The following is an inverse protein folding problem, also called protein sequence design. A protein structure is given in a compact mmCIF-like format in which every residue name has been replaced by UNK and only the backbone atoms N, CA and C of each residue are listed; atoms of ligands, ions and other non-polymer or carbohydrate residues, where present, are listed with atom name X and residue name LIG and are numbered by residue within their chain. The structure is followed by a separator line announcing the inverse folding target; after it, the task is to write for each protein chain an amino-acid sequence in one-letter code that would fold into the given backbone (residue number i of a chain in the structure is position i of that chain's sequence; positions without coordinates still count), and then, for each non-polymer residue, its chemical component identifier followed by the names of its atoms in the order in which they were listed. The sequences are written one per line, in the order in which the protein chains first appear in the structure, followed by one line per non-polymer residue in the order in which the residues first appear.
data_IF_760769749039
#
_entry.id   IF_760769749039
#
_cell.length_a   1.000
_cell.length_b   1.000
_cell.length_c   1.000
_cell.angle_alpha   90.00
_cell.angle_beta   90.00
_cell.angle_gamma   90.00
#
_symmetry.space_group_name_H-M   'P 1'
#
loop_
_entity.id
_entity.type
_entity.pdbx_description
1 polymer ?
#
# COMPACT_ATOMS: atom_id res chain seq x y z
N UNK A 1 -61.13 -14.79 -4.35
CA UNK A 1 -59.63 -15.00 -3.42
C UNK A 1 -58.39 -14.91 -4.47
N UNK A 2 -58.16 -14.76 -5.54
CA UNK A 2 -57.21 -14.45 -6.47
C UNK A 2 -56.54 -13.42 -5.99
N UNK A 3 -57.24 -12.06 -5.81
CA UNK A 3 -56.85 -10.93 -5.29
C UNK A 3 -56.39 -10.45 -3.88
N UNK A 4 -57.20 -11.58 -3.07
CA UNK A 4 -56.30 -11.65 -1.77
C UNK A 4 -54.86 -12.21 -1.46
N UNK A 5 -54.69 -13.19 -2.54
CA UNK A 5 -53.62 -13.90 -2.44
C UNK A 5 -52.17 -13.10 -2.94
N UNK A 6 -52.40 -12.11 -4.02
CA UNK A 6 -51.74 -11.65 -5.17
C UNK A 6 -51.65 -10.55 -3.81
N UNK A 7 -51.98 -9.93 -3.05
CA UNK A 7 -52.02 -8.62 -1.66
C UNK A 7 -50.97 -9.45 -1.05
N UNK A 8 -51.10 -10.83 -0.48
CA UNK A 8 -50.26 -11.30 0.70
C UNK A 8 -48.92 -11.74 -0.20
N UNK A 9 -49.11 -12.45 -1.36
CA UNK A 9 -47.50 -12.33 -2.21
C UNK A 9 -46.72 -11.40 -1.94
N UNK A 10 -47.49 -10.04 -2.42
CA UNK A 10 -46.38 -8.53 -2.67
C UNK A 10 -46.22 -8.13 -1.46
N UNK A 11 -46.85 -8.12 -0.30
CA UNK A 11 -46.68 -7.69 0.85
C UNK A 11 -45.34 -8.38 1.65
N UNK A 12 -45.11 -9.88 1.38
CA UNK A 12 -44.48 -10.74 1.64
C UNK A 12 -42.87 -10.56 0.72
N UNK A 13 -42.98 -10.45 -0.36
CA UNK A 13 -41.75 -10.43 -0.99
C UNK A 13 -41.56 -8.80 -0.48
N UNK A 14 -41.94 -7.46 -0.66
CA UNK A 14 -41.84 -6.69 -0.29
C UNK A 14 -41.09 -7.05 1.37
N UNK A 15 -41.79 -7.16 2.51
CA UNK A 15 -40.93 -7.47 3.76
C UNK A 15 -39.74 -8.27 3.45
N UNK A 16 -39.73 -9.11 3.23
CA UNK A 16 -38.64 -10.08 2.23
C UNK A 16 -37.38 -8.76 1.74
N UNK A 17 -37.76 -7.68 0.59
CA UNK A 17 -36.69 -7.02 0.02
C UNK A 17 -36.34 -6.21 1.26
N UNK A 18 -37.23 -5.26 2.09
CA UNK A 18 -36.97 -4.67 2.87
C UNK A 18 -35.90 -5.26 4.28
N UNK A 19 -36.42 -6.54 4.56
CA UNK A 19 -35.33 -7.22 5.09
C UNK A 19 -33.72 -7.26 5.09
N UNK A 20 -34.02 -7.72 3.58
CA UNK A 20 -32.58 -7.64 2.66
C UNK A 20 -31.79 -6.45 3.05
N UNK A 21 -32.62 -4.52 2.22
CA UNK A 21 -32.11 -3.84 2.33
C UNK A 21 -31.73 -3.12 3.77
N UNK A 22 -32.22 -3.60 4.60
CA UNK A 22 -31.83 -3.37 6.20
C UNK A 22 -30.08 -4.05 6.36
N UNK A 23 -30.42 -5.35 6.27
CA UNK A 23 -29.30 -6.38 6.10
C UNK A 23 -28.11 -6.06 5.32
N UNK A 24 -28.16 -5.41 4.13
CA UNK A 24 -27.61 -5.02 3.34
C UNK A 24 -26.75 -3.67 3.97
N UNK A 25 -27.48 -2.66 4.71
CA UNK A 25 -27.26 -1.77 4.92
C UNK A 25 -26.19 -2.20 6.55
N UNK A 26 -27.06 -2.66 7.05
CA UNK A 26 -26.16 -3.08 8.57
C UNK A 26 -24.59 -3.74 8.16
N UNK A 27 -24.62 -4.78 7.14
CA UNK A 27 -22.92 -5.26 6.47
C UNK A 27 -22.10 -4.17 6.26
N UNK A 28 -22.77 -3.05 5.48
CA UNK A 28 -22.53 -1.62 4.59
C UNK A 28 -21.54 -1.45 6.00
N UNK A 29 -22.30 -0.33 6.79
CA UNK A 29 -21.87 -0.23 7.89
C UNK A 29 -21.03 -0.73 8.46
N UNK A 30 -21.41 -2.07 8.90
CA UNK A 30 -19.98 -2.80 9.73
C UNK A 30 -19.15 -2.75 9.25
N UNK A 31 -19.09 -2.95 8.13
CA UNK A 31 -17.81 -3.39 7.05
C UNK A 31 -16.49 -1.50 6.75
N UNK A 32 -17.67 -1.02 6.63
CA UNK A 32 -17.15 0.59 6.04
C UNK A 32 -17.28 1.90 7.30
N UNK A 33 -16.91 0.61 8.52
CA UNK A 33 -16.88 1.41 9.97
C UNK A 33 -15.88 2.20 9.83
N UNK A 34 -15.51 3.62 10.47
CA UNK A 34 -14.29 4.26 10.37
C UNK A 34 -13.62 3.72 11.12
N UNK A 35 -11.88 3.87 10.75
CA UNK A 35 -10.95 3.59 11.91
C UNK A 35 -11.39 4.38 13.59
N UNK A 36 -11.26 3.07 14.53
CA UNK A 36 -11.37 4.10 15.76
C UNK A 36 -10.20 5.37 15.71
N UNK A 37 -10.86 6.38 16.52
CA UNK A 37 -10.07 7.59 16.52
C UNK A 37 -9.20 7.51 17.18
N UNK A 38 -9.00 6.32 17.96
CA UNK A 38 -7.58 6.19 18.91
C UNK A 38 -6.60 5.12 18.49
N UNK A 39 -7.00 4.94 16.45
CA UNK A 39 -5.52 3.61 16.02
C UNK A 39 -4.59 4.56 15.66
N UNK A 40 -3.18 4.20 16.59
CA UNK A 40 -2.05 4.93 16.22
C UNK A 40 -0.72 3.58 15.57
N UNK A 41 -1.67 2.90 15.05
CA UNK A 41 -0.89 1.51 14.48
C UNK A 41 0.61 0.96 15.39
N UNK A 42 1.24 0.68 15.85
CA UNK A 42 2.09 0.38 16.35
C UNK A 42 2.60 0.71 17.98
N UNK A 43 2.50 2.33 18.20
CA UNK A 43 2.93 2.84 18.90
C UNK A 43 1.89 3.11 19.65
N UNK A 44 2.52 2.56 21.03
CA UNK A 44 1.72 2.30 22.47
C UNK A 44 1.99 3.80 23.39
N UNK A 45 1.34 4.66 23.99
CA UNK A 45 0.78 5.53 24.72
C UNK A 45 2.19 6.26 25.58
N UNK A 46 2.37 4.66 25.93
CA UNK A 46 3.87 4.70 26.91
C UNK A 46 4.90 5.35 25.64
N UNK A 47 5.12 4.80 24.76
CA UNK A 47 6.14 5.15 23.88
C UNK A 47 5.89 6.73 23.15
N UNK A 48 5.04 7.16 23.01
CA UNK A 48 4.94 8.20 22.33
C UNK A 48 5.78 9.56 23.24
N UNK A 49 5.63 9.87 24.01
CA UNK A 49 6.15 10.70 24.56
C UNK A 49 7.34 10.75 24.80
N UNK A 50 8.07 9.96 24.70
CA UNK A 50 10.07 9.29 24.34
C UNK A 50 10.02 9.29 22.46
N UNK A 51 9.34 8.89 21.77
CA UNK A 51 9.32 8.72 20.38
C UNK A 51 9.18 10.67 19.71
N UNK A 52 8.11 11.12 20.72
CA UNK A 52 8.46 12.21 20.30
C UNK A 52 9.16 13.31 20.67
N UNK A 53 9.72 13.20 21.84
CA UNK A 53 11.11 13.51 22.15
C UNK A 53 12.44 13.46 21.49
N UNK A 54 12.42 12.02 20.84
CA UNK A 54 13.61 11.78 19.99
C UNK A 54 13.45 12.43 18.68
N UNK A 55 12.19 12.47 18.12
CA UNK A 55 12.23 12.81 16.50
C UNK A 55 11.51 14.07 16.42
N UNK A 56 11.05 14.95 17.37
CA UNK A 56 10.24 16.15 16.93
C UNK A 56 9.33 15.78 15.70
N UNK A 57 9.37 17.88 15.47
CA UNK A 57 8.34 17.59 13.86
C UNK A 57 9.66 17.44 13.11
N UNK A 58 9.52 16.54 11.82
CA UNK A 58 10.38 16.04 10.92
C UNK A 58 9.70 17.05 9.89
N UNK A 59 10.70 17.18 8.66
CA UNK A 59 10.32 18.01 7.61
C UNK A 59 10.50 17.09 6.64
N UNK A 60 9.96 17.28 5.68
CA UNK A 60 10.37 16.89 3.91
C UNK A 60 9.92 17.80 3.17
N UNK A 61 10.11 17.88 1.99
CA UNK A 61 9.67 19.26 0.83
C UNK A 61 10.44 18.29 -0.39
N UNK A 62 9.85 18.99 -1.64
CA UNK A 62 9.10 18.47 -2.72
C UNK A 62 8.95 19.91 -3.65
N UNK A 63 8.72 19.61 -5.20
CA UNK A 63 8.10 20.38 -5.94
C UNK A 63 6.96 21.07 -5.48
N UNK A 64 7.19 22.56 -4.96
CA UNK A 64 5.73 23.28 -4.85
C UNK A 64 5.27 22.40 -3.24
N UNK A 65 5.50 21.51 -2.33
CA UNK A 65 5.16 20.79 -1.52
C UNK A 65 6.23 21.08 -0.14
N UNK A 66 5.16 20.83 1.18
CA UNK A 66 5.95 21.06 2.56
C UNK A 66 5.43 20.04 3.11
N UNK A 67 6.38 18.49 3.52
CA UNK A 67 5.42 17.78 4.18
C UNK A 67 6.07 17.97 5.89
N UNK A 68 4.93 18.26 7.24
CA UNK A 68 5.75 18.03 8.27
C UNK A 68 5.02 16.67 9.15
N UNK A 69 5.86 15.76 9.41
CA UNK A 69 5.49 14.37 10.25
C UNK A 69 5.85 14.35 11.66
N UNK A 70 4.89 13.93 13.00
CA UNK A 70 5.49 14.48 14.12
C UNK A 70 4.63 12.49 14.58
N UNK A 71 4.80 12.48 15.74
CA UNK A 71 4.30 11.22 16.55
C UNK A 71 3.24 11.72 16.88
N UNK A 72 2.27 11.59 16.67
CA UNK A 72 0.37 11.71 16.84
C UNK A 72 0.17 11.10 18.12
N UNK A 73 -0.14 12.00 19.27
CA UNK A 73 -0.99 11.92 20.56
C UNK A 73 -2.34 10.95 21.15
N UNK A 74 -2.72 10.11 21.74
CA UNK A 74 -4.38 9.87 21.74
C UNK A 74 -5.28 10.32 21.99
N UNK A 75 -4.74 11.64 22.86
CA UNK A 75 -5.35 12.38 23.65
C UNK A 75 -5.57 13.86 23.06
N UNK A 76 -4.69 14.18 21.78
CA UNK A 76 -4.92 15.25 21.15
C UNK A 76 -6.32 15.09 20.24
N UNK A 77 -7.09 15.97 20.30
CA UNK A 77 -8.07 16.18 19.41
C UNK A 77 -7.79 16.41 18.28
N UNK A 78 -7.06 17.23 17.39
CA UNK A 78 -6.32 17.93 16.44
C UNK A 78 -5.07 18.17 16.95
N UNK A 79 -4.13 18.49 15.58
CA UNK A 79 -3.03 19.90 15.98
C UNK A 79 -3.08 20.93 14.80
N UNK A 80 -3.00 21.96 15.70
CA UNK A 80 -3.17 23.29 14.82
C UNK A 80 -1.43 23.69 14.14
N UNK A 81 -1.61 23.55 12.32
CA UNK A 81 -0.38 24.53 12.28
C UNK A 81 -0.52 25.67 11.51
N UNK A 82 0.81 26.37 12.62
CA UNK A 82 1.21 27.82 11.82
C UNK A 82 2.29 28.06 11.23
N UNK A 83 2.54 28.49 10.55
CA UNK A 83 3.85 29.18 9.70
C UNK A 83 3.86 30.22 9.86
N UNK A 84 5.05 30.97 10.12
CA UNK A 84 5.84 32.34 10.32
C UNK A 84 5.45 33.34 8.71
N UNK A 85 4.95 34.51 8.82
CA UNK A 85 4.71 35.13 7.76
C UNK A 85 5.49 36.43 8.03
N UNK A 86 5.69 37.52 7.49
CA UNK A 86 5.90 38.72 7.99
C UNK A 86 5.00 39.99 8.88
N UNK A 87 3.87 39.30 8.66
CA UNK A 87 2.95 39.85 9.80
C UNK A 87 2.92 38.28 11.72
N UNK A 88 3.67 37.92 11.32
CA UNK A 88 3.91 37.01 12.28
C UNK A 88 3.38 35.65 12.31
N UNK A 89 3.27 34.67 13.32
CA UNK A 89 2.46 33.19 12.91
C UNK A 89 1.30 33.67 12.88
N UNK A 90 0.69 32.52 11.29
CA UNK A 90 -0.82 32.16 11.00
C UNK A 90 -0.93 30.82 11.17
N UNK A 91 -1.67 30.89 11.63
CA UNK A 91 -2.73 29.43 11.15
C UNK A 91 -2.46 29.12 9.64
N UNK A 92 -2.33 28.23 9.22
CA UNK A 92 -2.22 27.76 7.78
C UNK A 92 -2.88 26.29 7.69
N UNK A 93 -3.10 25.40 8.90
CA UNK A 93 -3.86 24.36 8.84
C UNK A 93 -4.04 23.67 9.98
N UNK A 94 -5.09 22.52 9.82
CA UNK A 94 -5.58 21.63 10.90
C UNK A 94 -4.60 20.37 10.31
N UNK A 95 -4.39 19.11 11.64
CA UNK A 95 -4.31 17.74 11.26
C UNK A 95 -5.32 17.27 12.12
N UNK A 96 -5.37 15.83 11.55
CA UNK A 96 -5.88 14.57 12.85
C UNK A 96 -4.49 14.10 13.04
N UNK A 97 -3.98 13.63 12.06
CA UNK A 97 -2.98 12.39 12.60
C UNK A 97 -1.20 13.30 12.50
N UNK A 98 -0.44 12.60 12.54
CA UNK A 98 1.21 12.92 12.69
C UNK A 98 1.28 13.34 11.32
N UNK A 99 0.83 14.33 10.77
CA UNK A 99 0.97 14.25 9.58
C UNK A 99 0.38 15.88 8.55
N UNK A 100 1.15 16.59 7.94
CA UNK A 100 0.42 17.50 7.04
C UNK A 100 1.26 18.15 5.78
N UNK A 101 0.25 18.27 4.83
CA UNK A 101 0.83 18.32 3.50
C UNK A 101 0.93 19.69 3.13
N UNK A 102 1.66 20.37 3.14
CA UNK A 102 1.06 22.01 3.03
C UNK A 102 1.82 22.20 1.31
N UNK A 103 0.87 23.13 0.62
CA UNK A 103 1.26 23.26 -0.62
C UNK A 103 1.50 25.15 -0.75
N UNK A 104 2.24 25.66 -0.59
CA UNK A 104 2.57 27.02 -0.46
C UNK A 104 3.43 27.24 -0.39
N UNK A 105 4.28 28.86 0.33
CA UNK A 105 5.43 29.12 0.23
C UNK A 105 6.54 28.36 1.71
N UNK A 106 7.19 27.91 1.29
CA UNK A 106 8.55 27.43 2.63
C UNK A 106 8.66 28.38 3.52
N UNK A 107 8.83 27.99 4.89
CA UNK A 107 9.77 28.87 6.05
C UNK A 107 9.92 27.86 7.38
N UNK A 108 9.33 28.90 8.40
CA UNK A 108 9.34 28.17 9.60
C UNK A 108 7.73 28.33 9.89
N UNK A 109 7.72 26.54 10.51
CA UNK A 109 6.46 25.94 11.03
C UNK A 109 6.21 25.71 12.47
N UNK A 110 4.99 25.47 12.88
CA UNK A 110 4.88 25.43 14.38
C UNK A 110 3.78 24.17 14.57
N UNK A 111 3.75 23.26 15.04
CA UNK A 111 3.12 22.73 15.37
C UNK A 111 2.23 22.29 16.46
N UNK A 112 0.69 22.60 16.73
CA UNK A 112 0.33 22.61 18.18
C UNK A 112 -0.40 21.76 18.28
N UNK A 113 -0.26 21.07 19.45
CA UNK A 113 -1.32 19.73 20.06
C UNK A 113 -2.50 20.60 20.73
N UNK A 114 -3.95 20.23 20.26
CA UNK A 114 -4.79 20.96 20.88
C UNK A 114 -5.99 19.84 21.51
N UNK A 115 -5.86 20.00 22.74
CA UNK A 115 -6.26 19.04 23.97
C UNK A 115 -7.92 18.39 23.61
N UNK A 116 -8.36 17.08 23.26
CA UNK A 116 -10.11 16.69 23.26
C UNK A 116 -10.67 17.62 24.29
N UNK A 117 -10.58 17.82 25.85
CA UNK A 117 -11.02 18.24 26.80
C UNK A 117 -11.14 19.23 27.30
N UNK A 118 -10.61 19.81 25.95
CA UNK A 118 -10.50 21.83 26.22
C UNK A 118 -8.94 22.28 27.56
N UNK A 119 -8.51 23.26 27.21
CA UNK A 119 -7.13 23.50 27.52
C UNK A 119 -6.58 24.01 26.49
N UNK A 120 -5.32 24.90 27.19
CA UNK A 120 -4.38 25.55 25.89
C UNK A 120 -3.63 24.40 25.27
N UNK A 121 -3.95 25.44 23.96
CA UNK A 121 -2.41 24.63 22.67
C UNK A 121 -1.37 24.15 23.92
N UNK A 122 -1.06 23.22 23.40
CA UNK A 122 0.87 23.15 23.78
C UNK A 122 1.65 22.68 22.50
N UNK A 123 2.55 23.68 22.84
CA UNK A 123 3.87 23.89 21.47
C UNK A 123 4.26 22.21 21.22
N UNK A 124 4.60 21.24 20.35
CA UNK A 124 4.69 20.20 19.78
C UNK A 124 6.11 19.76 19.88
N UNK A 125 6.10 21.19 18.60
CA UNK A 125 7.73 21.44 17.90
C UNK A 125 7.76 22.13 17.09
N UNK A 126 8.72 22.52 16.23
CA UNK A 126 9.21 23.88 15.16
C UNK A 126 9.92 22.57 14.23
N UNK A 127 9.83 23.24 12.58
CA UNK A 127 10.55 23.04 11.79
C UNK A 127 10.50 24.04 10.66
N UNK A 128 11.53 23.25 9.97
CA UNK A 128 12.02 24.72 8.79
C UNK A 128 11.66 23.49 7.58
N UNK A 129 11.15 24.13 6.52
CA UNK A 129 11.52 23.45 5.12
C UNK A 129 11.24 24.45 3.75
N UNK A 130 11.53 24.32 3.00
CA UNK A 130 11.47 25.12 1.70
C UNK A 130 11.07 23.95 0.44
N UNK A 131 10.11 24.61 0.13
CA UNK A 131 9.84 23.37 -1.58
C UNK A 131 10.63 24.01 -2.33
N UNK A 132 11.29 23.20 -3.62
CA UNK A 132 11.39 23.29 -4.60
C UNK A 132 11.03 23.73 -5.46
N UNK A 133 11.41 24.71 -6.00
CA UNK A 133 10.89 25.23 -7.32
C UNK A 133 10.79 24.39 -8.50
N UNK A 134 9.87 24.48 -9.40
CA UNK A 134 9.84 23.87 -10.60
C UNK A 134 8.48 22.59 -10.43
N UNK A 135 7.69 22.42 -11.94
CA UNK A 135 7.11 20.73 -11.82
C UNK A 135 8.41 19.78 -12.39
N UNK A 136 8.30 18.65 -11.85
CA UNK A 136 8.90 17.51 -12.21
C UNK A 136 8.52 17.19 -13.41
N UNK A 137 9.44 16.73 -14.71
CA UNK A 137 8.38 16.23 -15.74
C UNK A 137 8.03 14.82 -15.58
N UNK A 138 7.11 15.00 -16.40
CA UNK A 138 6.12 13.52 -16.48
C UNK A 138 6.61 12.52 -17.46
N UNK A 139 7.05 11.20 -16.99
CA UNK A 139 7.34 10.27 -18.02
C UNK A 139 6.30 9.27 -17.73
N UNK A 140 5.49 8.24 -18.84
CA UNK A 140 4.79 7.65 -19.28
C UNK A 140 5.81 6.40 -19.04
N UNK A 141 5.85 5.54 -18.47
CA UNK A 141 6.60 3.89 -18.39
C UNK A 141 5.23 3.01 -19.32
N UNK A 142 6.34 2.20 -19.97
CA UNK A 142 5.75 1.12 -21.30
C UNK A 142 6.83 -0.01 -20.94
N UNK A 143 6.43 -1.10 -21.05
CA UNK A 143 6.72 -2.48 -21.26
C UNK A 143 7.42 -2.22 -22.59
N UNK A 144 8.74 -2.53 -23.05
CA UNK A 144 9.37 -2.03 -23.81
C UNK A 144 10.41 -3.33 -24.47
N UNK A 145 10.07 -4.78 -24.28
CA UNK A 145 10.60 -5.98 -24.44
C UNK A 145 9.97 -6.94 -24.35
N UNK A 146 10.27 -8.28 -24.71
CA UNK A 146 9.59 -9.07 -24.22
C UNK A 146 9.82 -9.61 -23.08
N UNK A 147 9.02 -10.37 -22.46
CA UNK A 147 8.99 -10.76 -20.99
C UNK A 147 9.80 -12.37 -20.98
N UNK A 148 10.39 -12.31 -20.23
CA UNK A 148 11.41 -13.63 -20.28
C UNK A 148 11.23 -14.04 -18.41
N UNK A 149 11.22 -14.82 -18.71
CA UNK A 149 11.20 -15.78 -17.46
C UNK A 149 12.25 -15.78 -16.13
N UNK A 150 11.96 -15.01 -14.79
CA UNK A 150 12.69 -14.92 -13.99
C UNK A 150 12.66 -16.02 -13.19
N UNK A 151 11.93 -16.88 -12.82
CA UNK A 151 11.30 -17.26 -11.54
C UNK A 151 10.46 -18.39 -10.77
N UNK A 152 10.74 -20.03 -11.40
CA UNK A 152 9.77 -20.94 -11.18
C UNK A 152 10.02 -22.14 -10.76
N UNK A 153 9.47 -22.16 -9.55
CA UNK A 153 9.67 -23.14 -8.34
C UNK A 153 9.86 -24.54 -9.05
N UNK A 154 10.96 -25.20 -8.51
CA UNK A 154 11.14 -26.44 -8.95
C UNK A 154 10.41 -27.84 -9.00
N UNK A 155 9.73 -27.53 -7.60
CA UNK A 155 8.92 -28.78 -7.31
C UNK A 155 7.67 -28.19 -7.77
N UNK A 156 7.24 -29.73 -8.19
CA UNK A 156 5.72 -29.81 -8.94
C UNK A 156 4.64 -29.67 -8.22
N UNK A 157 3.77 -28.50 -8.88
CA UNK A 157 2.76 -28.49 -8.05
C UNK A 157 3.06 -27.12 -7.28
N UNK A 158 3.62 -26.48 -6.82
CA UNK A 158 4.27 -25.40 -6.09
C UNK A 158 4.33 -24.25 -7.46
N UNK A 159 3.92 -22.97 -6.71
CA UNK A 159 3.44 -21.46 -7.45
C UNK A 159 4.50 -20.70 -7.10
N UNK A 160 4.19 -19.13 -7.50
CA UNK A 160 4.83 -18.28 -6.98
C UNK A 160 4.01 -17.08 -7.11
N UNK A 161 3.61 -16.02 -6.18
CA UNK A 161 2.55 -14.58 -6.12
C UNK A 161 3.58 -13.46 -5.66
N UNK A 162 2.90 -12.92 -5.39
CA UNK A 162 3.60 -10.96 -4.89
C UNK A 162 5.18 -11.78 -4.06
N UNK A 163 5.75 -11.23 -4.90
CA UNK A 163 7.18 -10.88 -4.44
C UNK A 163 8.72 -9.71 -4.12
N UNK A 164 9.20 -9.72 -3.74
CA UNK A 164 10.37 -8.56 -4.09
C UNK A 164 11.30 -9.23 -4.55
N UNK A 165 12.27 -8.25 -5.19
CA UNK A 165 13.60 -8.49 -5.96
C UNK A 165 14.57 -7.74 -5.12
N UNK A 166 15.59 -8.10 -4.58
CA UNK A 166 16.82 -6.81 -4.43
C UNK A 166 18.03 -7.93 -4.47
N UNK A 167 19.29 -6.65 -3.91
CA UNK A 167 20.67 -7.05 -3.69
C UNK A 167 21.17 -7.36 -2.32
N UNK A 168 21.30 -8.51 -2.52
CA UNK A 168 22.13 -8.98 -1.34
C UNK A 168 23.56 -8.26 -0.98
N UNK A 169 23.85 -8.47 0.76
CA UNK A 169 25.26 -7.66 0.54
C UNK A 169 26.50 -8.35 -0.08
N UNK A 170 26.14 -9.24 -1.02
CA UNK A 170 27.33 -10.03 -2.18
C UNK A 170 26.98 -9.22 -3.36
N UNK A 171 25.95 -8.54 -3.18
CA UNK A 171 25.75 -8.32 -4.48
C UNK A 171 24.60 -9.07 -5.27
N UNK A 172 24.70 -10.40 -5.28
CA UNK A 172 23.64 -11.16 -5.78
C UNK A 172 22.21 -10.45 -5.96
N UNK A 173 21.58 -10.40 -6.90
CA UNK A 173 20.55 -10.77 -7.09
C UNK A 173 19.30 -11.92 -6.67
N UNK A 174 18.13 -11.72 -5.61
CA UNK A 174 17.43 -12.57 -4.83
C UNK A 174 16.25 -11.67 -5.01
N UNK A 175 15.32 -13.20 -5.88
CA UNK A 175 13.97 -13.30 -5.50
C UNK A 175 13.04 -13.53 -4.12
N UNK A 176 12.63 -13.18 -3.57
CA UNK A 176 12.00 -13.80 -2.21
C UNK A 176 10.12 -13.47 -2.51
N UNK A 177 9.23 -14.70 -2.84
CA UNK A 177 7.93 -14.56 -2.89
C UNK A 177 7.20 -15.82 -2.44
N UNK A 178 5.72 -15.05 -2.04
CA UNK A 178 4.79 -16.17 -1.63
C UNK A 178 4.38 -17.41 -2.14
N UNK A 179 4.41 -18.50 -1.99
CA UNK A 179 4.55 -19.78 -2.49
C UNK A 179 3.69 -20.56 -1.71
N UNK A 180 3.37 -21.58 -2.40
CA UNK A 180 2.42 -22.66 -1.52
C UNK A 180 2.14 -23.79 -2.85
N UNK A 181 1.32 -24.74 -2.41
CA UNK A 181 0.94 -26.02 -3.19
C UNK A 181 -0.17 -25.57 -4.43
N UNK A 182 -0.12 -25.73 -5.68
CA UNK A 182 -1.26 -25.33 -6.43
C UNK A 182 -2.88 -25.83 -5.98
N UNK A 183 -2.91 -26.47 -5.04
CA UNK A 183 -4.19 -27.61 -4.78
C UNK A 183 -5.05 -26.52 -4.92
N UNK A 184 -5.16 -25.19 -4.18
CA UNK A 184 -5.70 -23.99 -4.24
C UNK A 184 -6.25 -23.27 -2.91
N UNK A 185 -5.16 -24.19 -2.24
CA UNK A 185 -5.84 -23.14 -0.57
C UNK A 185 -4.88 -22.54 -0.16
N UNK A 186 -4.69 -20.81 -0.50
CA UNK A 186 -4.29 -19.84 -0.05
C UNK A 186 -4.26 -20.01 1.38
N UNK A 187 -4.41 -20.36 2.34
CA UNK A 187 -4.31 -20.97 3.58
C UNK A 187 -3.04 -21.68 4.27
N UNK A 188 -2.20 -22.07 3.15
CA UNK A 188 -1.45 -22.62 3.35
C UNK A 188 0.17 -21.80 3.18
N UNK A 189 -0.37 -20.54 1.92
CA UNK A 189 0.62 -19.33 1.80
C UNK A 189 1.30 -18.95 3.73
N UNK A 190 2.46 -19.80 4.03
CA UNK A 190 3.00 -19.38 5.28
C UNK A 190 4.95 -19.62 5.32
N UNK A 191 5.13 -19.54 3.86
CA UNK A 191 6.30 -19.35 3.72
C UNK A 191 6.91 -19.02 2.57
N UNK A 192 8.16 -18.21 2.06
CA UNK A 192 8.65 -17.63 0.86
C UNK A 192 9.10 -18.46 0.35
N UNK A 193 9.02 -19.06 -1.18
CA UNK A 193 10.25 -18.88 -2.00
C UNK A 193 11.25 -18.28 -2.04
N UNK A 194 12.28 -18.66 -2.52
CA UNK A 194 13.68 -17.88 -2.33
C UNK A 194 14.62 -18.12 -3.34
N UNK A 195 14.65 -17.25 -4.42
CA UNK A 195 15.96 -17.57 -5.42
C UNK A 195 17.14 -16.56 -5.79
N UNK A 196 18.34 -16.45 -5.96
CA UNK A 196 19.61 -16.15 -6.56
C UNK A 196 19.52 -16.50 -7.97
N UNK A 197 20.25 -14.78 -8.12
CA UNK A 197 21.17 -15.09 -9.37
C UNK A 197 22.48 -13.78 -9.30
N UNK A 198 23.73 -14.09 -9.98
CA UNK A 198 24.55 -13.06 -10.15
C UNK A 198 24.40 -11.83 -10.97
N UNK A 199 23.66 -12.01 -12.32
CA UNK A 199 23.09 -11.03 -13.34
C UNK A 199 21.80 -10.79 -12.70
N UNK A 200 21.44 -9.80 -13.44
CA UNK A 200 20.05 -9.61 -13.73
C UNK A 200 19.47 -8.75 -14.99
N UNK A 201 18.64 -8.71 -15.80
CA UNK A 201 17.88 -10.34 -15.27
C UNK A 201 18.88 -11.65 -15.98
N UNK A 202 18.57 -12.78 -15.31
CA UNK A 202 19.59 -13.85 -15.55
C UNK A 202 19.09 -14.84 -17.14
N UNK A 203 19.74 -14.82 -18.14
CA UNK A 203 19.22 -15.78 -19.15
C UNK A 203 18.37 -16.97 -18.75
N UNK A 204 18.89 -17.76 -18.35
CA UNK A 204 18.15 -18.98 -17.60
C UNK A 204 17.44 -18.98 -16.53
N UNK A 205 16.53 -17.61 -16.16
CA UNK A 205 16.45 -17.67 -14.86
C UNK A 205 16.98 -17.81 -13.71
N UNK A 206 16.22 -17.53 -12.85
CA UNK A 206 16.83 -17.28 -11.41
C UNK A 206 17.19 -18.75 -10.52
N UNK A 207 18.14 -19.43 -9.93
CA UNK A 207 18.58 -20.73 -9.12
C UNK A 207 17.66 -21.10 -7.44
N UNK A 208 16.59 -21.38 -7.31
CA UNK A 208 15.62 -21.91 -6.51
C UNK A 208 16.92 -22.31 -5.23
N UNK A 209 16.68 -21.61 -3.87
CA UNK A 209 17.01 -21.42 -2.72
C UNK A 209 16.01 -22.55 -1.58
N UNK A 210 16.82 -23.15 -0.59
CA UNK A 210 15.83 -23.58 0.50
C UNK A 210 15.30 -21.96 0.68
N UNK A 211 13.76 -22.49 1.01
CA UNK A 211 12.14 -21.39 1.32
C UNK A 211 13.02 -20.58 2.69
N UNK A 212 12.35 -19.58 3.35
CA UNK A 212 12.48 -18.56 4.15
C UNK A 212 11.71 -19.47 5.31
N UNK A 213 11.96 -19.56 6.32
CA UNK A 213 11.14 -20.52 7.57
C UNK A 213 10.06 -20.53 7.17
N UNK A 214 8.75 -21.52 7.87
CA UNK A 214 7.24 -21.37 7.89
C UNK A 214 7.22 -20.91 9.15
N UNK A 215 6.16 -19.78 8.83
CA UNK A 215 5.99 -18.75 9.92
C UNK A 215 4.76 -19.40 10.86
N UNK A 216 4.09 -20.10 10.27
CA UNK A 216 2.72 -20.98 11.23
C UNK A 216 1.39 -20.22 11.05
N UNK A 217 1.78 -18.87 10.06
CA UNK A 217 0.82 -18.54 9.60
C UNK A 217 0.70 -17.53 8.54
N UNK A 218 -0.32 -17.01 7.86
CA UNK A 218 -0.22 -16.58 6.60
C UNK A 218 0.90 -15.59 6.24
N UNK A 219 1.69 -15.33 5.63
CA UNK A 219 2.30 -14.59 5.00
C UNK A 219 2.61 -14.54 3.31
N UNK A 220 1.86 -13.19 3.21
CA UNK A 220 1.46 -12.60 2.24
C UNK A 220 2.76 -11.48 1.86
N UNK A 221 2.97 -11.31 0.28
CA UNK A 221 3.86 -10.00 -0.21
C UNK A 221 4.82 -9.35 0.51
N UNK A 222 5.79 -10.40 0.67
CA UNK A 222 7.21 -9.87 1.35
C UNK A 222 8.20 -8.51 0.31
N UNK A 223 8.48 -7.67 1.35
CA UNK A 223 8.98 -6.60 0.82
C UNK A 223 10.37 -6.32 1.60
N UNK A 224 11.32 -6.22 0.21
CA UNK A 224 12.58 -6.09 1.46
C UNK A 224 13.44 -4.97 0.98
N UNK A 225 13.39 -4.04 2.11
CA UNK A 225 14.46 -3.26 1.71
C UNK A 225 15.87 -2.75 2.54
N UNK A 226 17.17 -2.10 2.27
CA UNK A 226 18.27 -1.66 2.66
C UNK A 226 18.02 -0.45 3.28
N UNK A 227 18.51 -0.54 5.09
CA UNK A 227 17.51 0.77 5.66
C UNK A 227 19.07 0.71 7.02
N UNK A 228 19.50 1.89 7.42
CA UNK A 228 20.07 1.77 8.69
C UNK A 228 20.81 0.40 8.66
N UNK A 229 22.05 0.34 7.35
CA UNK A 229 22.48 -0.65 7.63
C UNK A 229 22.69 -2.33 7.45
N UNK A 230 21.44 -3.05 7.33
CA UNK A 230 20.78 -3.58 7.46
C UNK A 230 19.35 -4.07 6.45
N UNK A 231 19.10 -5.22 6.21
CA UNK A 231 17.88 -5.39 5.39
C UNK A 231 16.94 -5.41 6.39
N UNK A 232 15.89 -4.87 5.84
CA UNK A 232 14.16 -5.42 7.02
C UNK A 232 13.33 -5.63 5.71
N UNK A 233 13.14 -7.14 6.06
CA UNK A 233 11.96 -7.77 5.08
C UNK A 233 10.87 -7.52 6.31
N UNK A 234 9.54 -6.99 5.25
CA UNK A 234 7.78 -6.74 5.77
C UNK A 234 7.04 -7.59 5.00
N UNK A 235 6.09 -7.86 6.19
CA UNK A 235 4.98 -8.86 4.95
C UNK A 235 3.58 -8.79 5.66
N UNK A 236 2.68 -9.03 5.35
CA UNK A 236 1.39 -9.55 5.86
C UNK A 236 0.85 -10.32 5.55
N UNK A 237 -0.74 -10.86 5.90
CA UNK A 237 -1.90 -9.90 6.13
C UNK A 237 -2.33 -10.06 7.31
N UNK A 238 -3.02 -9.71 7.53
CA UNK A 238 -3.66 -8.48 9.16
C UNK A 238 -3.05 -7.89 10.02
N UNK A 239 -1.66 -8.04 10.07
CA UNK A 239 -0.27 -7.82 11.03
C UNK A 239 0.76 -7.30 10.48
N UNK A 240 1.75 -6.34 10.67
CA UNK A 240 2.73 -5.92 9.82
C UNK A 240 4.12 -6.91 10.68
N UNK A 241 3.94 -8.00 9.90
CA UNK A 241 5.67 -8.65 9.70
C UNK A 241 6.75 -7.82 10.04
N UNK A 242 8.10 -8.39 10.53
CA UNK A 242 9.34 -7.53 10.17
C UNK A 242 10.22 -8.97 10.43
N UNK A 243 11.24 -9.24 9.40
CA UNK A 243 12.35 -9.25 9.88
C UNK A 243 14.01 -8.85 9.84
N UNK A 244 14.94 -8.71 9.73
CA UNK A 244 16.00 -8.45 9.56
C UNK A 244 17.05 -9.13 9.74
N UNK A 245 18.00 -8.76 8.57
CA UNK A 245 19.00 -9.41 8.37
C UNK A 245 20.53 -8.53 7.86
N UNK A 246 21.35 -8.67 8.16
CA UNK A 246 22.83 -8.44 8.14
C UNK A 246 23.17 -8.82 6.29
N UNK A 247 23.28 -9.78 5.97
CA UNK A 247 23.52 -9.92 4.47
C UNK A 247 22.65 -10.28 3.34
N UNK A 248 20.85 -10.14 4.04
CA UNK A 248 19.61 -10.50 2.79
C UNK A 248 19.40 -11.57 2.79
N UNK A 249 20.41 -12.63 3.66
CA UNK A 249 20.49 -14.03 3.16
C UNK A 249 19.77 -14.79 4.48
N UNK A 250 20.50 -14.06 5.77
CA UNK A 250 20.36 -14.89 7.01
C UNK A 250 19.51 -14.15 7.65
N UNK A 251 17.85 -14.44 7.67
CA UNK A 251 17.07 -13.80 8.58
C UNK A 251 16.66 -13.78 10.00
N UNK A 252 16.60 -12.91 10.50
CA UNK A 252 16.07 -12.79 12.07
C UNK A 252 15.71 -12.00 12.53
N UNK A 253 15.54 -11.83 14.15
CA UNK A 253 14.86 -10.83 14.93
C UNK A 253 12.91 -10.96 14.23
N UNK A 254 12.20 -11.94 14.36
CA UNK A 254 11.02 -11.94 13.86
C UNK A 254 10.10 -11.10 14.83
N UNK A 255 9.53 -9.80 14.47
CA UNK A 255 8.31 -9.17 15.16
C UNK A 255 7.04 -8.57 14.56
N UNK A 256 6.22 -8.46 15.36
CA UNK A 256 5.02 -7.83 14.93
C UNK A 256 5.02 -6.16 15.15
N UNK A 257 5.82 -5.32 14.12
CA UNK A 257 5.47 -4.18 14.42
C UNK A 257 4.57 -3.38 14.32
N UNK A 258 3.43 -3.75 14.09
CA UNK A 258 1.68 -3.41 13.60
C UNK A 258 0.91 -4.41 13.55
N UNK A 259 -0.17 -3.98 14.39
CA UNK A 259 -1.48 -5.30 14.36
C UNK A 259 -2.50 -3.85 13.23
N UNK A 260 -3.38 -4.85 12.49
CA UNK A 260 -3.98 -4.41 11.63
C UNK A 260 -5.48 -3.28 12.38
N UNK A 261 -6.06 -2.50 12.20
CA UNK A 261 -7.37 -2.69 12.92
C UNK A 261 -8.04 -3.53 12.75
N UNK A 262 -9.03 -3.75 13.68
CA UNK A 262 -9.76 -4.38 13.77
C UNK A 262 -11.38 -4.85 12.64
N UNK A 263 -11.08 -3.87 11.83
CA UNK A 263 -12.02 -3.83 10.72
C UNK A 263 -11.73 -3.65 9.33
N UNK A 264 -10.03 -3.77 9.39
CA UNK A 264 -9.67 -3.59 7.90
C UNK A 264 -8.76 -5.03 6.84
N UNK A 265 -8.95 -4.95 6.31
CA UNK A 265 -8.00 -5.60 5.54
C UNK A 265 -6.86 -5.24 4.98
N UNK A 266 -6.11 -5.22 6.14
CA UNK A 266 -4.88 -4.88 5.70
C UNK A 266 -3.37 -5.51 5.26
N UNK A 267 -2.74 -5.64 4.35
CA UNK A 267 -2.03 -6.79 3.36
C UNK A 267 -0.92 -5.98 2.48
N UNK A 268 -0.62 -6.32 1.68
CA UNK A 268 0.77 -5.88 0.43
C UNK A 268 1.40 -4.71 1.00
N UNK A 269 2.65 -4.83 2.15
CA UNK A 269 3.24 -4.10 2.82
C UNK A 269 4.20 -3.49 1.34
N UNK A 270 4.21 -2.14 1.10
CA UNK A 270 5.72 -1.53 0.57
C UNK A 270 6.37 -0.46 1.26
N UNK A 271 7.39 -0.50 1.55
CA UNK A 271 8.10 0.57 2.00
C UNK A 271 8.96 1.20 1.51
N UNK A 272 8.78 2.62 1.37
CA UNK A 272 9.31 3.48 0.63
C UNK A 272 10.36 4.44 1.65
N UNK A 273 11.32 5.05 1.48
CA UNK A 273 12.54 6.10 2.35
C UNK A 273 12.09 6.99 1.60
N UNK A 274 11.73 8.40 2.15
CA UNK A 274 11.41 9.63 2.08
C UNK A 274 12.25 10.66 2.54
N UNK A 275 13.27 10.29 3.35
CA UNK A 275 13.90 11.20 3.96
C UNK A 275 15.15 10.14 4.97
N UNK A 276 16.22 10.61 5.49
CA UNK A 276 17.43 10.08 6.41
C UNK A 276 16.74 9.11 7.18
N UNK A 277 16.09 9.83 7.89
CA UNK A 277 15.18 9.07 9.41
C UNK A 277 13.77 9.03 9.02
N UNK A 278 12.90 8.71 7.81
CA UNK A 278 11.15 8.92 7.49
C UNK A 278 11.43 7.83 6.22
N UNK A 279 10.24 7.30 7.30
CA UNK A 279 9.77 5.88 6.07
C UNK A 279 8.32 5.89 5.68
N UNK A 280 7.48 5.59 4.54
CA UNK A 280 6.31 5.59 4.20
C UNK A 280 6.22 4.41 3.87
N UNK A 281 5.08 3.71 4.46
CA UNK A 281 4.19 2.28 4.37
C UNK A 281 3.14 2.62 3.62
N UNK A 282 3.28 1.67 2.49
CA UNK A 282 1.78 2.02 1.66
C UNK A 282 1.20 0.21 1.64
N UNK A 283 0.05 0.13 2.07
CA UNK A 283 -0.82 -1.09 2.29
C UNK A 283 -2.06 -0.94 1.57
N UNK A 284 -2.87 -2.27 1.22
CA UNK A 284 -3.55 -2.26 0.46
C UNK A 284 -4.84 -2.34 1.91
N UNK A 285 -5.69 -1.96 1.60
CA UNK A 285 -7.12 -1.64 2.44
C UNK A 285 -8.35 -1.64 2.26
N UNK A 286 -8.99 -2.49 2.14
CA UNK A 286 -9.80 -3.08 1.67
C UNK A 286 -11.55 -3.02 2.81
N UNK A 287 -12.22 -2.78 2.34
CA UNK A 287 -13.80 -2.55 3.12
C UNK A 287 -14.84 -3.50 2.04
N UNK A 288 -16.22 -3.48 2.34
CA UNK A 288 -16.98 -4.20 1.13
C UNK A 288 -16.93 -3.26 0.02
N UNK A 289 -17.24 -2.27 -0.13
CA UNK A 289 -17.39 -1.48 -1.41
C UNK A 289 -16.43 -0.72 -2.04
N UNK A 290 -15.05 -0.75 -0.82
CA UNK A 290 -13.96 0.13 -1.24
C UNK A 290 -12.73 -0.59 -1.48
N UNK A 291 -11.67 -0.38 -2.31
CA UNK A 291 -10.17 -0.55 -2.33
C UNK A 291 -9.41 0.60 -1.87
N UNK A 292 -8.34 0.93 -1.02
CA UNK A 292 -7.74 2.06 -1.02
C UNK A 292 -6.20 1.37 -0.71
N UNK A 293 -5.34 2.53 -0.77
CA UNK A 293 -4.17 2.39 -0.51
C UNK A 293 -3.83 3.62 0.88
N UNK A 294 -3.83 2.68 2.15
CA UNK A 294 -3.41 3.39 3.20
C UNK A 294 -1.44 3.84 3.38
N UNK A 295 -1.46 4.99 3.95
CA UNK A 295 -0.36 5.55 4.29
C UNK A 295 -0.07 5.39 5.63
N UNK A 296 1.40 4.70 6.26
CA UNK A 296 1.74 5.24 7.41
C UNK A 296 2.82 5.84 7.06
N UNK A 297 3.35 5.98 8.17
CA UNK A 297 4.71 6.44 8.42
C UNK A 297 5.43 6.10 9.83
N UNK A 298 7.12 6.23 9.50
CA UNK A 298 7.60 5.64 10.54
C UNK A 298 9.14 6.55 10.36
N UNK A 299 9.43 6.63 12.00
CA UNK A 299 11.01 7.20 12.05
C UNK A 299 11.96 6.37 12.12
N UNK A 300 11.68 5.01 12.46
CA UNK A 300 12.96 4.15 12.91
C UNK A 300 12.18 2.55 12.36
N UNK A 301 11.33 2.56 11.58
CA UNK A 301 10.99 1.29 10.72
C UNK A 301 10.30 0.34 11.48
N UNK A 302 10.69 0.61 13.02
CA UNK A 302 9.73 -0.31 14.25
C UNK A 302 8.43 0.41 14.69
N UNK A 303 7.53 1.57 14.47
CA UNK A 303 6.78 2.41 15.14
C UNK A 303 6.23 2.75 14.21
N UNK A 304 4.93 2.24 13.56
CA UNK A 304 3.82 2.83 12.69
C UNK A 304 2.80 3.63 13.02
N UNK A 305 2.32 4.77 12.34
CA UNK A 305 1.17 5.58 12.26
C UNK A 305 0.61 5.75 11.26
N UNK A 306 -0.82 6.02 11.24
CA UNK A 306 -1.57 6.18 10.17
C UNK A 306 -1.46 7.10 9.83
N UNK A 307 -1.42 8.11 8.57
CA UNK A 307 -1.22 9.49 9.08
C UNK A 307 -2.53 9.52 7.61
N UNK A 308 -2.85 8.95 6.68
CA UNK A 308 -3.98 8.99 5.52
C UNK A 308 -3.84 8.35 4.46
N UNK A 309 -5.01 8.07 3.96
CA UNK A 309 -5.01 7.19 2.53
C UNK A 309 -4.17 8.10 1.40
N UNK A 310 -3.57 6.79 1.31
CA UNK A 310 -2.39 8.15 -0.74
C UNK A 310 -3.31 7.48 -1.66
N UNK A 311 -3.74 6.79 -2.23
CA UNK A 311 -5.10 6.60 -2.93
C UNK A 311 -6.28 6.03 -2.35
N UNK A 312 -7.09 6.95 -2.85
CA UNK A 312 -8.77 6.35 -2.37
C UNK A 312 -9.48 5.99 -3.81
N UNK A 313 -10.59 4.84 -3.35
CA UNK A 313 -11.25 4.34 -4.76
C UNK A 313 -12.87 5.44 -4.43
N UNK A 314 -13.26 6.21 -5.33
CA UNK A 314 -14.34 7.28 -5.17
C UNK A 314 -15.62 6.97 -5.78
N UNK A 315 -16.57 6.88 -4.94
CA UNK A 315 -18.06 6.91 -5.41
C UNK A 315 -18.51 6.80 -6.89
N UNK A 316 -18.55 6.04 -7.32
CA UNK A 316 -18.86 5.61 -8.75
C UNK A 316 -17.96 5.57 -9.89
N UNK A 317 -16.54 5.02 -9.18
CA UNK A 317 -15.47 4.48 -10.07
C UNK A 317 -16.17 3.17 -10.57
N UNK A 318 -15.79 3.25 -11.98
CA UNK A 318 -15.81 1.94 -12.55
C UNK A 318 -15.45 0.21 -11.60
N UNK A 319 -16.93 -0.59 -11.29
CA UNK A 319 -16.72 -1.47 -10.59
C UNK A 319 -15.80 -1.20 -8.89
N UNK A 320 -16.66 -0.65 -8.36
CA UNK A 320 -16.36 -0.37 -7.08
C UNK A 320 -17.17 -1.52 -5.84
N UNK A 321 -16.51 -2.67 -5.86
CA UNK A 321 -16.95 -4.03 -5.15
C UNK A 321 -15.66 -4.54 -4.52
N UNK A 322 -16.24 -5.19 -3.45
CA UNK A 322 -15.43 -5.78 -2.82
C UNK A 322 -14.58 -6.95 -3.60
N UNK A 323 -14.83 -7.04 -4.86
CA UNK A 323 -13.50 -8.00 -5.50
C UNK A 323 -12.88 -7.33 -6.76
N UNK A 324 -13.37 -5.91 -7.02
CA UNK A 324 -12.95 -4.91 -7.91
C UNK A 324 -11.84 -4.13 -6.35
N UNK A 325 -10.63 -4.72 -6.20
CA UNK A 325 -9.33 -4.64 -5.80
C UNK A 325 -8.77 -3.97 -6.29
N UNK A 326 -7.95 -2.61 -5.08
CA UNK A 326 -6.57 -1.77 -5.60
C UNK A 326 -5.44 -2.98 -4.65
N UNK A 327 -4.61 -3.63 -4.89
CA UNK A 327 -3.65 -4.59 -4.30
C UNK A 327 -2.11 -3.69 -4.82
N UNK A 328 -1.57 -4.95 -3.86
CA UNK A 328 0.12 -5.26 -4.42
C UNK A 328 1.07 -3.59 -4.91
N UNK A 329 0.37 -2.38 -3.91
CA UNK A 329 1.20 -1.41 -4.11
C UNK A 329 2.71 -1.44 -4.17
N UNK A 330 2.95 -0.62 -5.13
CA UNK A 330 4.58 0.10 -5.39
C UNK A 330 5.00 1.62 -5.79
N UNK A 331 5.73 2.07 -5.16
CA UNK A 331 5.82 3.31 -4.93
C UNK A 331 7.37 3.54 -5.29
N UNK A 332 7.83 4.45 -6.14
CA UNK A 332 8.63 4.64 -7.12
C UNK A 332 9.21 6.00 -7.22
N UNK A 333 10.12 6.63 -7.15
CA UNK A 333 10.37 8.27 -7.92
C UNK A 333 11.42 8.09 -9.32
N UNK A 334 10.85 8.16 -10.17
CA UNK A 334 11.28 8.60 -11.06
C UNK A 334 11.61 10.36 -11.88
N UNK A 335 12.76 10.67 -11.97
CA UNK A 335 12.99 11.92 -12.88
C UNK A 335 12.34 13.02 -11.66
N UNK A 336 12.09 13.00 -10.31
CA UNK A 336 11.48 13.70 -9.13
C UNK A 336 10.22 13.46 -9.35
N UNK A 337 9.18 12.87 -9.92
CA UNK A 337 8.23 12.52 -9.83
C UNK A 337 8.01 11.18 -9.28
N UNK A 338 6.62 11.04 -8.35
CA UNK A 338 6.27 9.62 -7.55
C UNK A 338 5.36 8.39 -8.80
N UNK A 339 5.38 7.48 -8.62
CA UNK A 339 4.92 6.30 -8.94
C UNK A 339 4.05 5.37 -8.67
N UNK A 340 3.08 5.45 -8.50
CA UNK A 340 2.20 4.43 -7.28
C UNK A 340 1.54 3.57 -8.42
N UNK A 341 2.48 2.19 -8.80
CA UNK A 341 1.70 0.96 -9.33
C UNK A 341 0.63 0.40 -8.27
N UNK A 342 -0.34 -0.32 -8.90
CA UNK A 342 -1.11 -1.14 -8.23
C UNK A 342 -1.79 -2.72 -9.02
N UNK A 343 -1.78 -3.26 -8.58
CA UNK A 343 -2.80 -4.44 -9.21
C UNK A 343 -4.43 -4.11 -9.02
N UNK A 344 -4.94 -4.65 -10.21
CA UNK A 344 -6.64 -3.78 -10.18
C UNK A 344 -7.19 -4.84 -10.84
N UNK A 345 -7.74 -5.60 -9.78
CA UNK A 345 -8.75 -6.80 -9.95
C UNK A 345 -10.13 -6.13 -10.38
N UNK A 346 -10.61 -6.20 -11.88
CA UNK A 346 -11.63 -5.50 -12.77
C UNK A 346 -12.90 -6.22 -12.81
N UNK A 347 -12.58 -7.86 -12.58
CA UNK A 347 -13.64 -8.81 -13.30
C UNK A 347 -15.11 -8.45 -12.58
N UNK A 348 -15.46 -8.35 -11.03
CA UNK A 348 -16.73 -8.71 -10.44
C UNK A 348 -17.54 -7.45 -9.47
N UNK A 349 -18.07 -6.96 -10.49
CA UNK A 349 -18.99 -5.98 -9.90
C UNK A 349 -20.32 -6.92 -9.41
N UNK A 350 -20.22 -6.97 -7.75
CA UNK A 350 -21.57 -7.33 -6.70
C UNK A 350 -22.43 -5.77 -6.09
N UNK A 351 -23.49 -5.46 -6.48
CA UNK A 351 -23.95 -4.59 -5.58
C UNK A 351 -24.12 -5.21 -4.37
N UNK A 352 -24.26 -6.12 -4.13
CA UNK A 352 -24.96 -6.62 -2.57
C UNK A 352 -23.56 -7.15 -1.92
N UNK A 353 -23.42 -6.63 -0.61
CA UNK A 353 -22.36 -7.21 0.30
C UNK A 353 -22.68 -8.57 1.19
N UNK A 354 -23.79 -8.70 1.26
CA UNK A 354 -24.22 -10.26 1.14
C UNK A 354 -23.96 -11.17 0.68
N UNK A 355 -23.86 -11.12 -0.70
CA UNK A 355 -23.70 -12.15 -2.03
C UNK A 355 -22.57 -12.32 -1.79
N UNK A 356 -21.55 -11.21 -1.51
CA UNK A 356 -20.23 -11.42 -1.40
C UNK A 356 -19.67 -11.87 -0.38
N UNK A 357 -20.45 -11.89 1.20
CA UNK A 357 -20.12 -11.86 2.29
C UNK A 357 -20.19 -14.27 2.49
N UNK A 358 -21.28 -14.42 1.57
CA UNK A 358 -21.35 -15.46 1.66
C UNK A 358 -20.94 -16.40 0.35
N UNK A 359 -19.69 -15.59 -0.15
CA UNK A 359 -19.53 -16.16 -1.36
C UNK A 359 -19.82 -16.50 -2.75
N UNK A 360 -21.42 -16.15 -2.67
CA UNK A 360 -22.45 -16.68 -3.66
C UNK A 360 -21.88 -16.34 -4.83
N UNK A 361 -21.46 -15.01 -5.29
CA UNK A 361 -21.12 -14.39 -6.62
C UNK A 361 -19.95 -15.21 -7.11
N UNK A 362 -19.93 -15.77 -8.25
CA UNK A 362 -18.91 -15.87 -9.06
C UNK A 362 -17.65 -14.97 -8.96
N UNK A 363 -16.70 -15.48 -9.06
CA UNK A 363 -15.24 -14.81 -8.84
C UNK A 363 -15.01 -15.50 -10.11
N UNK A 364 -14.77 -14.30 -11.53
CA UNK A 364 -14.06 -14.17 -12.73
C UNK A 364 -12.75 -13.06 -12.22
N UNK A 365 -12.00 -12.88 -11.69
CA UNK A 365 -11.44 -11.78 -11.33
C UNK A 365 -10.15 -12.17 -12.54
N UNK A 366 -10.16 -11.07 -13.31
CA UNK A 366 -8.73 -10.89 -13.82
C UNK A 366 -8.06 -10.26 -13.04
N UNK A 367 -6.85 -10.52 -12.68
CA UNK A 367 -5.52 -9.84 -12.04
C UNK A 367 -4.31 -9.50 -13.21
N UNK A 368 -4.67 -9.53 -14.78
CA UNK A 368 -3.67 -8.74 -15.52
C UNK A 368 -3.62 -7.46 -15.76
N UNK A 369 -4.19 -6.68 -14.85
CA UNK A 369 -4.60 -5.22 -14.93
C UNK A 369 -3.36 -4.60 -14.16
N UNK A 370 -2.72 -3.78 -14.32
CA UNK A 370 -1.99 -3.03 -13.38
C UNK A 370 -1.98 -1.01 -13.52
N UNK A 371 -2.53 -0.44 -12.69
CA UNK A 371 -2.75 0.89 -12.58
C UNK A 371 -1.56 1.36 -11.95
N UNK A 372 -1.23 2.63 -13.41
CA UNK A 372 -0.14 3.54 -12.82
C UNK A 372 -0.33 4.98 -12.42
N UNK A 373 -0.34 5.28 -11.27
CA UNK A 373 -0.86 7.13 -11.42
C UNK A 373 0.47 7.63 -10.81
N UNK A 374 0.49 9.51 -10.90
CA UNK A 374 1.97 9.71 -10.60
C UNK A 374 0.89 10.73 -9.67
N UNK A 375 2.31 11.54 -9.07
CA UNK A 375 2.19 12.41 -8.62
C UNK A 375 3.22 13.50 -8.05
N UNK A 376 3.37 14.29 -7.48
CA UNK A 376 4.62 15.25 -7.27
C UNK A 376 5.31 15.40 -5.93
N UNK A 377 4.54 14.56 -5.10
CA UNK A 377 4.87 14.14 -4.00
C UNK A 377 3.66 12.49 -3.65
N UNK A 378 4.59 11.85 -2.20
CA UNK A 378 4.60 10.53 -1.86
C UNK A 378 3.27 10.46 -1.07
N UNK A 379 2.51 11.40 -0.48
CA UNK A 379 1.52 11.13 0.20
C UNK A 379 0.30 11.00 -0.43
N UNK A 380 0.03 11.66 -1.47
CA UNK A 380 -1.06 11.62 -2.29
C UNK A 380 -1.12 11.38 -3.71
N UNK A 381 -2.06 10.34 -3.98
CA UNK A 381 -2.20 9.93 -5.55
C UNK A 381 -3.87 10.08 -5.86
N UNK A 382 -4.12 11.02 -5.03
CA UNK A 382 -5.91 11.16 -5.50
C UNK A 382 -6.80 10.10 -5.35
N UNK A 383 -7.90 10.18 -6.06
CA UNK A 383 -8.68 9.43 -5.94
C UNK A 383 -9.01 8.89 -7.07
N UNK A 384 -9.75 7.44 -7.59
CA UNK A 384 -9.50 6.60 -8.69
C UNK A 384 -11.03 7.11 -8.62
N UNK A 385 -11.35 7.56 -9.39
CA UNK A 385 -12.70 7.35 -9.89
C UNK A 385 -13.36 6.62 -11.45
N UNK A 386 -12.36 5.67 -11.86
CA UNK A 386 -12.49 5.10 -12.98
C UNK A 386 -11.52 5.66 -14.15
N UNK A 387 -11.30 4.41 -15.40
CA UNK A 387 -10.65 5.23 -16.67
C UNK A 387 -11.17 6.54 -17.14
N UNK A 388 -10.36 7.21 -17.31
CA UNK A 388 -10.27 8.47 -17.88
C UNK A 388 -11.35 9.70 -17.18
N UNK A 389 -11.36 9.43 -16.06
CA UNK A 389 -12.19 10.64 -14.90
C UNK A 389 -11.11 10.26 -13.47
N UNK A 390 -9.85 9.68 -13.57
CA UNK A 390 -9.10 10.05 -12.43
C UNK A 390 -7.88 10.79 -13.35
N UNK A 391 -7.44 11.90 -12.69
CA UNK A 391 -6.76 12.89 -13.27
C UNK A 391 -4.93 12.80 -12.76
N UNK A 392 -4.91 11.44 -11.99
CA UNK A 392 -3.28 10.79 -11.52
C UNK A 392 -3.85 9.97 -12.34
N UNK A 393 -4.25 8.93 -12.60
CA UNK A 393 -3.89 7.96 -13.31
C UNK A 393 -3.31 8.45 -14.85
N UNK A 394 -2.23 7.54 -15.41
CA UNK A 394 -1.08 8.01 -16.05
C UNK A 394 -1.35 6.62 -16.93
N UNK A 395 -1.34 5.56 -16.77
CA UNK A 395 -1.23 4.17 -18.07
C UNK A 395 -1.46 2.80 -16.92
N UNK A 396 -2.20 2.46 -17.86
CA UNK A 396 -2.09 1.06 -17.32
C UNK A 396 -0.92 -0.13 -18.21
N UNK A 397 -0.56 -1.01 -17.42
CA UNK A 397 0.28 -1.86 -17.83
C UNK A 397 -0.40 -3.67 -17.80
N UNK A 398 0.00 -4.43 -18.07
CA UNK A 398 -0.42 -5.76 -18.07
C UNK A 398 0.41 -6.61 -17.44
N UNK A 399 0.50 -6.79 -16.23
CA UNK A 399 1.05 -7.26 -15.07
C UNK A 399 0.34 -7.56 -14.10
N UNK A 400 0.45 -7.89 -12.89
CA UNK A 400 0.23 -8.72 -11.88
C UNK A 400 1.33 -8.75 -10.71
N UNK A 401 0.93 -7.90 -9.66
CA UNK A 401 1.91 -7.69 -8.35
C UNK A 401 3.32 -7.11 -8.81
N UNK A 402 3.28 -6.02 -9.61
CA UNK A 402 4.55 -5.54 -10.31
C UNK A 402 5.52 -5.21 -8.94
N UNK A 403 6.80 -5.73 -9.11
CA UNK A 403 8.24 -4.95 -8.85
C UNK A 403 9.02 -4.63 -9.81
N UNK A 404 9.28 -3.11 -9.34
CA UNK A 404 10.33 -2.40 -10.22
C UNK A 404 11.64 -2.14 -9.92
N UNK A 405 12.71 -2.70 -10.83
CA UNK A 405 13.71 -2.75 -10.59
C UNK A 405 14.47 -1.87 -11.29
N UNK A 406 15.65 -1.35 -10.63
CA UNK A 406 16.72 -0.23 -11.59
C UNK A 406 17.89 -1.31 -11.22
N UNK A 407 18.33 -1.52 -12.74
CA UNK A 407 19.68 -2.00 -13.00
C UNK A 407 20.60 -0.79 -12.75
N UNK A 408 21.42 -0.70 -11.86
CA UNK A 408 22.34 0.68 -11.98
C UNK A 408 23.35 0.13 -13.43
N UNK A 409 23.87 -0.86 -13.24
CA UNK A 409 25.35 -1.01 -14.04
C UNK A 409 24.71 -0.88 -15.82
N UNK A 410 23.33 -1.11 -16.38
CA UNK A 410 22.98 -0.82 -17.53
C UNK A 410 22.20 0.53 -17.67
N UNK A 411 21.79 1.31 -16.34
CA UNK A 411 20.73 2.31 -16.35
C UNK A 411 19.80 1.85 -16.91
N UNK A 412 18.56 0.52 -16.89
CA UNK A 412 17.83 0.03 -17.52
C UNK A 412 16.71 -0.20 -15.86
N UNK A 413 15.69 0.09 -16.37
CA UNK A 413 14.17 -0.21 -15.20
C UNK A 413 13.81 -1.61 -15.86
N UNK A 414 13.47 -2.18 -14.75
CA UNK A 414 12.49 -3.67 -15.45
C UNK A 414 11.40 -3.32 -14.40
N UNK A 415 10.24 -4.31 -15.16
CA UNK A 415 9.05 -4.99 -14.17
C UNK A 415 8.86 -6.66 -14.05
N UNK A 416 8.38 -6.59 -13.20
CA UNK A 416 7.93 -7.69 -13.40
C UNK A 416 6.48 -8.40 -12.95
N UNK A 417 6.23 -9.80 -13.70
CA UNK A 417 4.86 -9.96 -13.23
C UNK A 417 4.73 -11.71 -12.46
N UNK A 418 3.65 -11.97 -11.49
CA UNK A 418 3.60 -12.76 -11.11
C UNK A 418 1.90 -13.40 -11.22
N UNK A 419 1.60 -14.38 -10.71
CA UNK A 419 0.11 -14.45 -10.54
C UNK A 419 -0.23 -16.38 -10.31
N UNK A 420 -1.41 -16.69 -9.78
CA UNK A 420 -1.65 -17.68 -8.96
C UNK A 420 -1.97 -18.90 -10.57
N UNK A 421 -1.82 -20.07 -10.69
CA UNK A 421 -1.65 -21.05 -11.41
C UNK A 421 -3.60 -21.05 -11.73
N UNK A 422 -4.38 -20.35 -11.20
CA UNK A 422 -6.04 -20.66 -11.22
C UNK A 422 -6.68 -19.35 -11.30
N UNK A 423 -5.83 -18.36 -11.61
CA UNK A 423 -6.38 -17.21 -12.12
C UNK A 423 -5.84 -16.52 -13.42
N UNK A 424 -6.78 -15.71 -14.23
CA UNK A 424 -5.71 -15.06 -15.36
C UNK A 424 -4.90 -14.06 -15.24
N UNK A 425 -4.03 -14.59 -15.14
CA UNK A 425 -3.03 -13.67 -15.33
C UNK A 425 -1.93 -14.12 -16.25
N UNK A 426 -0.84 -12.84 -16.79
CA UNK A 426 -0.15 -13.09 -17.77
C UNK A 426 1.22 -14.83 -17.60
N UNK A 427 1.22 -14.62 -16.26
CA UNK A 427 2.07 -15.81 -15.51
C UNK A 427 0.98 -17.03 -14.81
N UNK A 428 1.50 -18.29 -15.01
CA UNK A 428 0.82 -19.39 -14.29
C UNK A 428 1.57 -19.87 -13.05
N UNK A 429 1.51 -18.69 -12.31
CA UNK A 429 2.24 -19.13 -10.98
C UNK A 429 4.15 -19.25 -11.16
N UNK A 430 4.49 -18.49 -11.99
CA UNK A 430 5.85 -17.98 -12.17
C UNK A 430 6.13 -16.53 -11.87
N UNK A 431 7.54 -16.00 -11.87
CA UNK A 431 7.44 -14.93 -12.37
C UNK A 431 8.49 -14.84 -13.43
N UNK A 432 8.51 -13.33 -14.08
CA UNK A 432 9.00 -13.21 -15.44
C UNK A 432 8.75 -11.73 -15.48
N UNK A 433 10.09 -10.96 -16.64
CA UNK A 433 10.34 -10.09 -16.11
C UNK A 433 10.19 -8.91 -17.64
N UNK A 434 10.21 -8.09 -17.71
CA UNK A 434 10.57 -7.19 -18.87
C UNK A 434 11.31 -5.68 -18.53
N UNK A 435 11.77 -4.90 -19.96
CA UNK A 435 12.59 -4.36 -19.25
C UNK A 435 11.70 -2.82 -19.77
N UNK A 436 11.22 -1.81 -19.04
CA UNK A 436 10.96 -0.25 -19.16
C UNK A 436 11.63 0.37 -20.08
N UNK A 437 10.70 1.13 -21.07
CA UNK A 437 10.79 2.34 -21.47
C UNK A 437 10.36 4.16 -20.42
N UNK A 438 10.69 4.81 -20.25
CA UNK A 438 10.12 5.77 -19.71
C UNK A 438 10.03 6.87 -20.87
N UNK A 439 8.80 7.32 -21.16
CA UNK A 439 8.50 8.18 -22.38
C UNK A 439 8.13 9.44 -22.05
N UNK A 440 8.64 10.59 -22.07
CA UNK A 440 8.17 12.24 -21.61
C UNK A 440 6.99 11.77 -22.31
N UNK A 441 6.34 12.56 -21.39
CA UNK A 441 4.56 13.17 -22.16
C UNK A 441 4.68 14.84 -22.49
N UNK A 442 4.72 14.99 -23.56
CA UNK A 442 4.59 16.61 -23.94
C UNK A 442 3.81 17.27 -22.55
#
# INVERSE_FOLDING_TARGET
MVRKWMTRSVKVLLGALILWLVLELAVRVYVEAPLPTDFYGSISRAEVAELQARYGVQTTSGPGWVHLGWIAHPEVETYRIEQLSAQGWQTVGQAQFGSFLWRGAGGSFRVWKVPRRGGAPILLGEGEAWPNQGSPPLFVPRIAGDWQLLFRPSQYGFYINDHTVFQDAEGHWRLVGITSRTDGDYNQERYFAVAVSEDFPPADGMREQPPVADFGELAWAPHVIHAQGRYHMFWSPHKLHQMTSEDGISWRDHRITMAAPYHKFFRDAMVLQVAESQWLLYTTARGAYYSQIDLYQSFDLEHWQYIRTALASGWGSERNSAFASMESPFVLQYSGRYYLSLTYNNDSFCWSAILMLFRIWPNKASYNETLVFHSDNPYDFGVYRGKGRSPTLLTQLETHAPEWIYQAQEDQWYITTAGWPWVATLTSGEVAVAPIAWEPQP
#
